data_IF_974717761617
#
_entry.id   IF_974717761617
#
_cell.length_a   1.000
_cell.length_b   1.000
_cell.length_c   1.000
_cell.angle_alpha   90.00
_cell.angle_beta   90.00
_cell.angle_gamma   90.00
#
_symmetry.space_group_name_H-M   'P 1'
#
loop_
_entity.id
_entity.type
_entity.pdbx_description
1 polymer ?
#
# COMPACT_ATOMS: atom_id res chain seq x y z
N UNK A 1 -13.18 11.96 0.13
CA UNK A 1 -13.13 11.26 -1.32
C UNK A 1 -14.51 9.80 -1.44
N UNK A 2 -15.29 9.99 -2.26
CA UNK A 2 -16.03 8.92 -1.89
C UNK A 2 -15.90 7.58 -2.90
N UNK A 3 -15.74 6.25 -2.60
CA UNK A 3 -15.51 5.33 -3.37
C UNK A 3 -16.35 4.87 -4.23
N UNK A 4 -16.02 4.56 -5.96
CA UNK A 4 -16.86 4.15 -7.06
C UNK A 4 -16.55 2.75 -7.33
N UNK A 5 -15.47 2.25 -6.77
CA UNK A 5 -15.76 0.69 -7.39
C UNK A 5 -15.59 -0.21 -8.36
N UNK A 6 -14.73 1.73 -8.91
CA UNK A 6 -13.72 0.89 -10.68
C UNK A 6 -12.58 1.94 -10.33
N UNK A 7 -12.13 2.96 -10.35
CA UNK A 7 -10.89 3.57 -10.17
C UNK A 7 -10.62 4.03 -8.04
N UNK A 8 -11.63 3.93 -7.34
CA UNK A 8 -11.36 4.51 -6.30
C UNK A 8 -12.14 3.38 -5.21
N UNK A 9 -11.46 2.62 -4.64
CA UNK A 9 -11.72 1.19 -3.94
C UNK A 9 -11.34 1.79 -2.68
N UNK A 10 -12.19 0.91 -1.66
CA UNK A 10 -11.80 0.54 -0.14
C UNK A 10 -10.90 -0.91 -0.55
N UNK A 11 -10.85 -0.99 0.76
CA UNK A 11 -9.83 -2.39 0.96
C UNK A 11 -11.16 -3.76 0.32
N UNK A 12 -12.34 -3.52 0.65
CA UNK A 12 -13.51 -4.44 -0.02
C UNK A 12 -13.56 -5.11 -1.35
N UNK A 13 -12.61 -3.83 -2.36
CA UNK A 13 -13.27 -4.11 -3.58
C UNK A 13 -11.65 -4.68 -3.77
N UNK A 14 -10.36 -4.26 -3.66
CA UNK A 14 -9.01 -4.50 -3.14
C UNK A 14 -9.32 -5.93 -3.40
N UNK A 15 -10.09 -6.72 -2.12
CA UNK A 15 -10.07 -8.22 -2.29
C UNK A 15 -10.59 -9.30 -3.21
N UNK A 16 -11.30 -9.01 -4.25
CA UNK A 16 -12.01 -9.11 -5.33
C UNK A 16 -11.98 -8.41 -6.63
N UNK A 17 -10.68 -7.56 -6.87
CA UNK A 17 -10.35 -6.68 -8.04
C UNK A 17 -10.96 -7.23 -9.39
N UNK A 18 -11.76 -6.94 -10.15
CA UNK A 18 -12.31 -7.34 -11.48
C UNK A 18 -11.14 -7.46 -12.61
N UNK A 19 -10.05 -6.96 -12.33
CA UNK A 19 -8.85 -6.91 -13.39
C UNK A 19 -7.65 -6.07 -12.21
N UNK A 20 -6.49 -6.84 -12.59
CA UNK A 20 -5.04 -6.79 -11.80
C UNK A 20 -5.11 -5.38 -12.32
N UNK A 21 -5.15 -3.72 -11.74
CA UNK A 21 -4.70 -2.69 -12.57
C UNK A 21 -2.93 -2.69 -12.68
N UNK A 22 -2.73 -2.11 -13.67
CA UNK A 22 -1.20 -1.55 -13.98
C UNK A 22 -0.31 -0.91 -12.92
N UNK A 23 -1.14 0.17 -12.16
CA UNK A 23 -0.44 0.96 -10.90
C UNK A 23 -1.57 0.93 -9.41
N UNK A 24 -0.68 0.96 -8.87
CA UNK A 24 -2.19 1.33 -7.44
C UNK A 24 -1.98 2.10 -6.58
N UNK A 25 -2.56 3.28 -6.48
CA UNK A 25 -1.63 3.84 -5.54
C UNK A 25 -3.03 3.45 -3.73
N UNK A 26 -2.59 3.75 -2.57
CA UNK A 26 -2.47 3.35 -1.71
C UNK A 26 -2.26 4.42 -0.66
N UNK A 27 -3.23 4.65 -0.06
CA UNK A 27 -3.20 5.94 0.66
C UNK A 27 -3.84 5.24 2.61
N UNK A 28 -3.03 5.28 3.53
CA UNK A 28 -3.10 4.91 4.31
C UNK A 28 -1.56 3.87 4.90
N UNK A 29 -0.89 3.80 5.64
CA UNK A 29 0.07 3.09 5.90
C UNK A 29 -0.31 1.48 7.22
N UNK A 30 -1.41 1.77 7.82
CA UNK A 30 -1.72 0.60 8.75
C UNK A 30 -1.70 -0.81 7.83
N UNK A 31 -1.99 -1.88 9.21
CA UNK A 31 -1.12 -3.24 8.30
C UNK A 31 -2.25 -3.53 7.51
N UNK A 32 -3.26 -2.94 6.99
CA UNK A 32 -4.53 -3.40 5.51
C UNK A 32 -3.52 -3.01 4.81
N UNK A 33 -3.30 -1.83 4.64
CA UNK A 33 -2.68 -1.20 3.30
C UNK A 33 -1.40 -1.34 3.06
N UNK A 34 -0.32 -1.96 4.23
CA UNK A 34 1.56 -2.72 3.87
C UNK A 34 0.82 -4.14 3.48
N UNK A 35 -0.46 -4.84 4.29
CA UNK A 35 -0.17 -6.08 3.39
C UNK A 35 -1.25 -5.78 1.89
N UNK A 36 -1.58 -5.03 1.75
CA UNK A 36 -2.24 -4.79 0.09
C UNK A 36 -1.14 -4.23 -0.84
N UNK A 37 0.05 -3.22 -0.21
CA UNK A 37 0.89 -2.82 -0.80
C UNK A 37 2.09 -4.27 -1.34
N UNK A 38 2.28 -4.69 -0.30
CA UNK A 38 2.77 -5.74 -0.60
C UNK A 38 2.05 -6.83 -1.49
N UNK A 39 1.33 -7.27 -1.57
CA UNK A 39 0.46 -8.53 -2.38
C UNK A 39 0.73 -7.99 -3.87
N UNK A 40 -0.03 -6.78 -3.96
CA UNK A 40 -0.16 -6.32 -5.29
C UNK A 40 0.83 -5.86 -6.30
N UNK A 41 1.60 -5.68 -5.53
CA UNK A 41 3.46 -5.52 -6.03
C UNK A 41 3.51 -7.01 -6.55
N UNK A 42 3.69 -8.02 -5.42
CA UNK A 42 3.90 -9.52 -5.95
C UNK A 42 2.87 -9.84 -7.28
N UNK A 43 1.80 -9.37 -7.47
CA UNK A 43 0.72 -9.62 -8.37
C UNK A 43 1.53 -8.82 -10.00
N UNK A 44 2.39 -8.37 -9.69
CA UNK A 44 2.77 -7.46 -10.74
C UNK A 44 2.75 -6.11 -11.41
N UNK A 45 1.77 -5.24 -10.17
CA UNK A 45 1.48 -3.68 -10.05
C UNK A 45 2.40 -3.19 -9.94
N UNK A 46 2.59 -1.78 -10.04
CA UNK A 46 3.12 -0.65 -9.44
C UNK A 46 2.85 -0.08 -8.22
N UNK A 47 2.83 -0.44 -7.43
CA UNK A 47 2.36 -0.01 -6.19
C UNK A 47 3.46 1.50 -5.63
N UNK A 48 2.45 2.59 -5.20
CA UNK A 48 3.07 3.34 -4.67
C UNK A 48 1.94 3.35 -3.28
N UNK A 49 2.70 3.63 -2.06
CA UNK A 49 2.22 4.12 -0.49
C UNK A 49 2.48 5.03 -0.23
N UNK A 50 1.30 6.04 0.33
CA UNK A 50 1.16 7.26 1.04
C UNK A 50 1.35 7.09 2.50
N UNK A 51 1.65 7.66 3.33
CA UNK A 51 1.11 7.87 4.84
C UNK A 51 1.10 9.34 5.01
N UNK A 52 0.38 10.06 5.85
CA UNK A 52 0.47 11.40 6.55
C UNK A 52 1.25 11.24 7.93
N UNK A 53 1.46 10.34 8.46
CA UNK A 53 2.51 10.38 9.61
C UNK A 53 3.60 10.43 9.03
N UNK A 54 5.11 10.66 9.71
CA UNK A 54 6.37 10.38 9.69
C UNK A 54 6.91 8.66 9.60
N UNK A 55 6.02 8.11 9.55
CA UNK A 55 6.62 6.46 9.24
C UNK A 55 5.49 5.80 8.84
N UNK A 56 5.60 4.89 8.17
CA UNK A 56 4.87 3.26 7.54
C UNK A 56 4.40 2.84 8.56
N UNK A 57 3.55 2.36 8.87
CA UNK A 57 3.39 1.49 10.50
C UNK A 57 3.03 2.13 11.67
N UNK A 58 2.43 3.27 11.43
CA UNK A 58 2.82 4.38 12.71
C UNK A 58 2.21 4.01 13.65
N UNK A 59 1.55 3.10 14.12
CA UNK A 59 1.41 2.03 15.83
C UNK A 59 2.62 1.11 15.80
N UNK A 60 3.52 1.26 15.25
CA UNK A 60 4.90 0.23 15.16
C UNK A 60 6.25 0.57 15.73
N UNK A 61 6.94 0.09 16.19
CA UNK A 61 8.48 0.50 16.40
C UNK A 61 8.81 1.00 14.98
N UNK A 62 9.48 2.11 15.60
CA UNK A 62 10.71 2.62 14.54
C UNK A 62 11.56 1.94 13.62
N UNK A 63 12.02 0.77 13.82
CA UNK A 63 12.96 0.23 14.01
C UNK A 63 12.12 -0.96 12.84
N UNK A 64 11.20 -1.66 13.62
CA UNK A 64 10.07 -2.22 12.61
C UNK A 64 9.77 -1.35 11.11
N UNK A 65 9.42 -0.36 11.42
CA UNK A 65 8.86 0.70 9.94
C UNK A 65 10.05 0.72 9.31
N UNK A 66 11.08 1.16 9.88
CA UNK A 66 12.11 1.09 8.76
C UNK A 66 12.33 0.10 7.99
N UNK A 67 12.86 -0.70 8.54
CA UNK A 67 12.82 -2.70 8.50
C UNK A 67 11.71 -2.77 7.01
N UNK A 68 10.13 -3.00 7.08
CA UNK A 68 9.60 -2.73 6.12
C UNK A 68 9.57 -2.06 5.24
N UNK A 69 10.19 -0.68 5.26
CA UNK A 69 10.24 0.19 4.38
C UNK A 69 11.13 0.02 3.86
N UNK A 70 12.32 -0.25 4.50
CA UNK A 70 13.66 -0.73 3.16
C UNK A 70 13.36 -2.03 2.58
N UNK A 71 12.68 -2.95 2.95
CA UNK A 71 12.21 -4.06 2.21
C UNK A 71 11.15 -3.70 1.38
N UNK A 72 10.15 -3.02 1.28
CA UNK A 72 9.52 -1.89 0.08
C UNK A 72 10.17 -1.83 -1.17
N UNK A 73 10.62 -0.58 -0.50
CA UNK A 73 11.34 0.14 -1.56
C UNK A 73 12.54 -1.01 -2.53
N UNK A 74 13.17 -1.70 -1.86
CA UNK A 74 14.10 -3.29 -2.19
C UNK A 74 13.02 -3.81 -3.56
N UNK A 75 11.39 -3.85 -3.28
CA UNK A 75 10.48 -4.45 -4.34
C UNK A 75 10.05 -3.72 -5.70
N UNK A 76 10.46 -2.26 -5.52
CA UNK A 76 9.90 -1.31 -5.71
C UNK A 76 8.77 -0.95 -5.89
N UNK A 77 8.04 -0.77 -4.23
CA UNK A 77 7.36 0.01 -4.46
C UNK A 77 7.68 1.04 -3.20
N UNK A 78 7.01 1.99 -4.43
CA UNK A 78 7.07 3.66 -3.70
C UNK A 78 6.85 3.74 -2.18
N UNK A 79 7.54 4.38 -1.74
CA UNK A 79 6.75 5.16 -0.27
C UNK A 79 7.24 6.31 -0.04
N UNK A 80 5.68 6.85 0.10
CA UNK A 80 5.50 8.36 0.87
C UNK A 80 4.99 8.73 2.35
N UNK A 81 5.80 9.31 3.17
CA UNK A 81 5.59 9.56 4.40
C UNK A 81 5.89 10.99 4.40
#
# INVERSE_FOLDING_TARGET
ITPDGEYIWTYFEALRPKLLPKSLLIIGSGAIGVEFASLYNDLGCKVTLVELASQILPVEDAEVSAAVRKSFEKRGIQVHT
#
